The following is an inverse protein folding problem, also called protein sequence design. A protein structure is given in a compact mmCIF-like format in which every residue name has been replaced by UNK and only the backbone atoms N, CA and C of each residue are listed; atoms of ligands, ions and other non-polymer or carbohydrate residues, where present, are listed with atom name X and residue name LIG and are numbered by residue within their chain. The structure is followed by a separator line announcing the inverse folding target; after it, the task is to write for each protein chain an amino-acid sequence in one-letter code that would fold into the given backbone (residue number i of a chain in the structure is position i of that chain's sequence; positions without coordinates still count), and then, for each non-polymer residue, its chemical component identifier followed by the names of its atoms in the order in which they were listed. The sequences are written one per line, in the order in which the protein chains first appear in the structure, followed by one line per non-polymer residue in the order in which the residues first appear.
data_IF_806508352186
#
_entry.id   IF_806508352186
#
_cell.length_a   1.000
_cell.length_b   1.000
_cell.length_c   1.000
_cell.angle_alpha   90.00
_cell.angle_beta   90.00
_cell.angle_gamma   90.00
#
_symmetry.space_group_name_H-M   'P 1'
#
loop_
_entity.id
_entity.type
_entity.pdbx_description
1 polymer ?
#
# COMPACT_ATOMS: atom_id res chain seq x y z
N UNK A 1 -4.83 6.48 -9.81
CA UNK A 1 -3.57 5.67 -8.77
C UNK A 1 -4.18 5.29 -7.92
N UNK A 2 -4.79 6.12 -6.87
CA UNK A 2 -5.06 5.84 -5.75
C UNK A 2 -6.70 4.63 -5.41
N UNK A 3 -7.82 4.85 -6.64
CA UNK A 3 -8.49 4.10 -7.12
C UNK A 3 -8.04 2.68 -6.93
N UNK A 4 -7.21 2.36 -8.14
CA UNK A 4 -6.59 1.37 -8.72
C UNK A 4 -5.65 0.37 -8.00
N UNK A 5 -4.70 0.88 -7.16
CA UNK A 5 -3.68 0.20 -6.64
C UNK A 5 -3.83 -0.65 -5.62
N UNK A 6 -5.08 -1.09 -5.47
CA UNK A 6 -5.39 -2.74 -4.25
C UNK A 6 -6.84 -3.01 -5.17
N UNK A 7 -6.89 -2.77 -6.47
CA UNK A 7 -7.83 -3.58 -7.70
C UNK A 7 -7.71 -5.11 -7.39
N UNK A 8 -6.40 -4.90 -7.84
CA UNK A 8 -5.90 -6.90 -7.41
C UNK A 8 -6.81 -7.66 -6.51
N UNK A 9 -6.51 -7.30 -5.18
CA UNK A 9 -7.48 -8.06 -3.94
C UNK A 9 -8.88 -7.92 -4.26
N UNK A 10 -9.57 -7.35 -5.28
CA UNK A 10 -10.71 -8.23 -5.11
C UNK A 10 -10.77 -9.63 -5.95
N UNK A 11 -9.90 -9.98 -6.33
CA UNK A 11 -9.25 -11.46 -7.33
C UNK A 11 -8.33 -12.42 -5.93
N UNK A 12 -8.04 -11.45 -5.48
CA UNK A 12 -6.83 -12.62 -4.77
C UNK A 12 -6.72 -12.27 -3.18
N UNK A 13 -7.54 -11.24 -2.90
CA UNK A 13 -7.67 -11.44 -1.30
C UNK A 13 -6.21 -9.97 -0.91
N UNK A 14 -6.50 -9.68 0.51
CA UNK A 14 -5.38 -8.67 0.80
C UNK A 14 -4.45 -9.53 1.39
N UNK A 15 -3.55 -10.16 0.84
CA UNK A 15 -2.01 -10.42 1.15
C UNK A 15 -1.54 -10.03 2.46
N UNK A 16 -1.64 -10.55 2.75
CA UNK A 16 -0.42 -9.96 4.47
C UNK A 16 0.56 -10.57 4.91
N UNK A 17 2.11 -10.03 5.30
CA UNK A 17 3.22 -10.31 6.13
C UNK A 17 2.98 -12.32 6.85
N UNK A 18 1.67 -12.01 6.95
CA UNK A 18 1.24 -13.21 8.14
C UNK A 18 0.77 -14.54 6.81
N UNK A 19 0.77 -14.16 5.95
CA UNK A 19 -0.11 -15.40 4.97
C UNK A 19 1.27 -16.47 4.62
N UNK A 20 2.28 -16.04 4.68
CA UNK A 20 3.70 -16.85 4.23
C UNK A 20 4.03 -16.52 2.85
N UNK A 21 3.61 -16.12 2.11
CA UNK A 21 3.64 -15.61 0.53
C UNK A 21 4.75 -14.78 0.57
N UNK A 22 5.67 -15.17 -0.53
CA UNK A 22 6.86 -14.75 -0.86
C UNK A 22 6.72 -13.38 -1.45
N UNK A 23 7.55 -12.31 -0.96
CA UNK A 23 7.67 -10.84 -2.11
C UNK A 23 7.22 -11.21 -3.55
N UNK A 24 8.24 -11.89 -4.25
CA UNK A 24 7.91 -12.00 -5.73
C UNK A 24 6.82 -12.86 -6.27
N UNK A 25 6.28 -13.67 -5.56
CA UNK A 25 5.01 -14.51 -5.91
C UNK A 25 3.47 -13.40 -5.39
N UNK A 26 3.81 -12.95 -4.39
CA UNK A 26 2.82 -11.66 -4.16
C UNK A 26 2.82 -10.78 -5.55
N UNK A 27 3.79 -10.53 -6.01
CA UNK A 27 4.09 -9.13 -7.04
C UNK A 27 3.30 -10.02 -8.38
N UNK A 28 3.81 -11.10 -8.45
CA UNK A 28 3.42 -12.26 -9.73
C UNK A 28 1.79 -12.51 -10.11
N UNK A 29 1.27 -12.87 -9.12
CA UNK A 29 -0.45 -13.00 -8.19
C UNK A 29 -1.07 -11.77 -8.68
N UNK A 30 -0.55 -10.86 -7.74
CA UNK A 30 -1.08 -9.34 -8.36
C UNK A 30 -1.34 -8.81 -9.47
N UNK A 31 -0.07 -8.74 -9.88
CA UNK A 31 0.19 -8.65 -11.47
C UNK A 31 -0.57 -9.67 -12.51
N UNK A 32 -0.85 -10.65 -12.25
CA UNK A 32 -1.79 -11.44 -13.20
C UNK A 32 -3.45 -11.04 -13.16
N UNK A 33 -3.71 -10.77 -11.26
CA UNK A 33 -5.40 -10.54 -11.28
C UNK A 33 -5.46 -8.88 -12.01
N UNK A 34 -4.54 -8.12 -11.99
CA UNK A 34 -4.79 -7.09 -12.57
C UNK A 34 -5.03 -6.67 -14.30
N UNK A 35 -3.89 -7.76 -14.64
CA UNK A 35 -4.35 -7.80 -16.14
C UNK A 35 -5.63 -8.75 -16.36
N UNK A 36 -5.95 -9.77 -15.59
CA UNK A 36 -7.10 -10.31 -16.08
C UNK A 36 -8.53 -9.19 -15.61
N UNK A 37 -8.26 -8.46 -14.68
CA UNK A 37 -9.10 -7.57 -14.68
C UNK A 37 -9.49 -6.42 -15.72
N UNK A 38 -7.97 -5.94 -16.21
CA UNK A 38 -8.13 -4.79 -16.87
C UNK A 38 -8.99 -5.00 -18.55
N UNK A 39 -8.67 -6.88 -18.62
CA UNK A 39 -9.32 -6.95 -20.28
C UNK A 39 -11.17 -6.55 -19.84
N UNK A 40 -11.30 -6.29 -18.90
CA UNK A 40 -13.01 -6.17 -18.33
C UNK A 40 -13.50 -5.05 -17.92
N UNK A 41 -12.52 -3.81 -17.97
CA UNK A 41 -12.83 -2.31 -18.28
C UNK A 41 -12.33 -1.67 -18.87
N UNK A 42 -13.90 -0.72 -19.68
CA UNK A 42 -13.44 0.05 -20.73
C UNK A 42 -12.39 0.80 -20.88
N UNK A 43 -11.40 1.18 -19.69
CA UNK A 43 -10.50 1.72 -19.82
C UNK A 43 -9.27 1.21 -18.87
N UNK A 44 -9.17 -0.08 -19.13
CA UNK A 44 -8.04 -1.11 -18.79
C UNK A 44 -6.99 -1.10 -18.70
N UNK A 45 -6.35 -0.28 -20.12
CA UNK A 45 -5.06 -0.20 -20.42
C UNK A 45 -4.10 0.85 -19.13
N UNK A 46 -5.39 2.19 -19.25
CA UNK A 46 -4.93 2.92 -18.18
C UNK A 46 -4.75 2.53 -16.64
N UNK A 47 -5.70 1.86 -16.04
CA UNK A 47 -5.75 1.32 -15.38
C UNK A 47 -4.09 0.57 -14.90
N UNK A 48 -3.76 -0.14 -15.81
CA UNK A 48 -2.50 -1.22 -16.16
C UNK A 48 -1.36 -0.60 -15.78
N UNK A 49 -1.25 1.10 -16.70
CA UNK A 49 -0.24 1.82 -16.31
C UNK A 49 -0.45 2.71 -15.23
N UNK A 50 -1.57 3.03 -14.63
CA UNK A 50 -1.70 3.65 -13.27
C UNK A 50 -1.24 3.00 -12.33
N UNK A 51 -1.48 1.44 -11.92
CA UNK A 51 -0.96 0.37 -11.48
C UNK A 51 0.45 -0.07 -11.67
N UNK A 52 1.41 0.45 -12.49
CA UNK A 52 2.69 -0.36 -13.00
C UNK A 52 3.38 0.97 -12.51
N UNK A 53 2.65 2.18 -12.56
CA UNK A 53 3.83 3.50 -12.22
C UNK A 53 3.36 3.54 -10.43
N UNK A 54 2.35 2.93 -9.71
CA UNK A 54 2.38 2.69 -8.68
C UNK A 54 3.20 1.67 -7.91
N UNK A 55 3.33 0.50 -8.51
CA UNK A 55 4.25 -0.47 -8.12
C UNK A 55 5.94 0.05 -8.34
N UNK A 56 6.09 1.03 -9.33
CA UNK A 56 7.34 1.38 -9.38
C UNK A 56 7.98 2.50 -8.20
N UNK A 57 7.18 3.26 -7.97
CA UNK A 57 7.45 4.17 -6.86
C UNK A 57 8.47 5.26 -7.32
N UNK A 58 8.64 5.52 -8.54
CA UNK A 58 9.36 6.60 -8.93
C UNK A 58 8.78 7.65 -9.54
N UNK A 59 7.77 8.31 -9.26
CA UNK A 59 7.16 8.91 -10.35
C UNK A 59 6.85 10.35 -8.72
N UNK A 60 6.30 11.79 -8.50
CA UNK A 60 5.89 11.98 -7.58
C UNK A 60 4.58 11.98 -6.96
N UNK A 61 3.97 11.33 -7.83
CA UNK A 61 2.23 10.55 -7.60
C UNK A 61 2.38 9.20 -7.11
N UNK A 62 3.44 8.41 -7.70
CA UNK A 62 3.33 6.91 -6.94
C UNK A 62 3.82 7.40 -5.35
N UNK A 63 5.00 7.43 -5.42
CA UNK A 63 5.45 8.07 -3.79
C UNK A 63 4.87 8.91 -2.69
N UNK A 64 3.69 9.98 -3.50
CA UNK A 64 2.87 10.40 -2.52
C UNK A 64 2.18 9.59 -2.24
N UNK A 65 1.47 8.60 -3.24
CA UNK A 65 -0.11 7.91 -2.86
C UNK A 65 0.72 6.37 -2.24
N UNK A 66 1.70 6.05 -2.34
CA UNK A 66 3.23 4.89 -1.43
C UNK A 66 2.84 5.57 0.28
N UNK A 67 2.86 6.59 0.48
CA UNK A 67 2.71 7.45 1.70
C UNK A 67 1.60 7.47 1.92
N UNK A 68 0.55 8.25 1.47
CA UNK A 68 -1.12 8.05 2.20
C UNK A 68 -1.83 6.54 2.14
N UNK A 69 -1.26 5.50 1.69
CA UNK A 69 -1.58 4.22 1.92
C UNK A 69 -0.87 3.87 3.37
N UNK A 70 0.24 4.16 3.68
CA UNK A 70 0.83 4.25 4.99
C UNK A 70 0.31 4.54 6.04
N UNK A 71 0.22 6.36 5.89
CA UNK A 71 -0.41 6.82 6.63
C UNK A 71 -1.91 6.36 6.98
N UNK A 72 -2.37 5.90 6.22
CA UNK A 72 -3.86 5.34 6.72
C UNK A 72 -3.91 4.35 7.21
N UNK A 73 -3.29 3.47 7.20
CA UNK A 73 -3.10 2.01 8.10
C UNK A 73 -2.49 2.49 9.16
N UNK A 74 -1.40 3.48 9.41
CA UNK A 74 -0.87 4.10 10.75
C UNK A 74 -2.06 5.04 11.66
N UNK A 75 -2.70 5.75 10.46
CA UNK A 75 -3.81 6.35 11.52
C UNK A 75 -5.47 5.55 12.12
N UNK A 76 -5.49 4.35 11.17
CA UNK A 76 -6.45 3.15 11.63
C UNK A 76 -5.72 2.73 12.94
N UNK A 77 -4.29 2.56 12.84
CA UNK A 77 -3.90 1.35 14.06
C UNK A 77 -4.30 2.28 15.41
N UNK A 78 -3.99 4.20 15.73
CA UNK A 78 -4.53 4.22 16.33
C UNK A 78 -6.00 4.66 16.93
N UNK A 79 -6.98 4.57 16.69
CA UNK A 79 -8.30 4.32 16.39
C UNK A 79 -8.34 2.82 17.04
N UNK A 80 -7.91 1.87 16.24
CA UNK A 80 -8.10 0.40 17.06
C UNK A 80 -7.12 -0.03 18.08
N UNK A 81 -6.19 0.94 18.41
CA UNK A 81 -5.46 1.12 19.64
C UNK A 81 -6.26 1.47 21.14
N UNK A 82 -7.59 2.09 20.61
CA UNK A 82 -8.25 2.54 21.69
C UNK A 82 -9.44 1.80 22.06
N UNK A 83 -9.43 0.85 21.39
CA UNK A 83 -9.85 -0.91 21.25
C UNK A 83 -9.82 -1.97 21.73
N UNK A 84 -8.68 -1.89 21.74
CA UNK A 84 -7.65 -3.29 21.34
C UNK A 84 -6.70 -3.07 22.70
N UNK A 85 -6.07 -4.33 23.58
CA UNK A 85 -5.07 -4.23 23.64
C UNK A 85 -3.83 -5.21 23.08
N UNK A 86 -4.51 -5.42 21.91
CA UNK A 86 -3.31 -5.48 20.77
C UNK A 86 -2.11 -4.37 20.87
N UNK A 87 -0.80 -4.86 21.03
CA UNK A 87 0.32 -4.14 20.01
C UNK A 87 0.44 -3.54 18.52
N UNK A 88 0.12 -2.30 18.36
CA UNK A 88 0.36 -2.04 16.94
C UNK A 88 0.82 -0.94 16.04
N UNK A 89 1.59 -0.76 17.23
CA UNK A 89 2.92 0.35 17.27
C UNK A 89 3.57 0.16 15.68
N UNK A 90 3.51 -1.36 15.31
CA UNK A 90 4.43 -1.79 14.37
C UNK A 90 3.87 -1.28 12.72
N UNK A 91 2.51 -0.71 12.20
CA UNK A 91 2.34 0.35 11.71
C UNK A 91 2.03 1.39 11.46
N UNK A 92 2.80 2.18 13.11
CA UNK A 92 3.15 3.40 12.63
C UNK A 92 4.45 3.60 12.61
N UNK A 93 5.36 3.00 12.86
CA UNK A 93 7.02 2.69 12.90
C UNK A 93 7.13 2.61 10.81
N UNK A 94 6.23 1.93 10.38
CA UNK A 94 6.81 2.05 9.17
C UNK A 94 5.76 2.83 8.28
N UNK A 95 5.18 3.71 8.65
CA UNK A 95 4.22 5.02 8.33
C UNK A 95 5.61 5.75 8.57
N UNK A 96 6.11 6.08 9.17
CA UNK A 96 6.91 6.98 10.31
C UNK A 96 8.64 6.99 9.34
N UNK A 97 8.83 5.67 8.83
CA UNK A 97 10.21 5.63 8.35
C UNK A 97 9.98 5.86 6.71
N UNK A 98 9.07 5.83 5.94
CA UNK A 98 8.16 6.26 4.93
C UNK A 98 8.14 7.34 4.68
N UNK A 99 7.50 8.66 5.58
CA UNK A 99 7.52 9.65 5.55
C UNK A 99 9.13 10.45 5.70
N UNK A 100 10.15 9.97 6.45
CA UNK A 100 11.29 10.45 6.58
C UNK A 100 12.05 9.87 4.69
N UNK A 101 11.85 8.69 4.56
CA UNK A 101 12.55 8.14 3.31
C UNK A 101 12.13 9.37 2.05
N UNK A 102 10.69 9.92 2.75
CA UNK A 102 10.23 10.72 1.02
C UNK A 102 10.80 12.08 1.51
N UNK A 103 11.09 12.91 2.39
CA UNK A 103 11.06 13.87 2.33
C UNK A 103 10.05 14.88 3.22
N UNK A 104 9.49 13.97 4.33
CA UNK A 104 8.21 14.68 5.18
C UNK A 104 8.58 14.16 7.05
N UNK A 105 9.85 14.69 6.94
CA UNK A 105 10.24 13.71 8.32
C UNK A 105 9.91 14.57 9.68
N UNK A 106 8.55 15.70 9.61
CA UNK A 106 8.00 16.13 10.80
C UNK A 106 6.42 15.85 10.51
N UNK A 107 6.37 15.23 9.49
CA UNK A 107 4.78 15.17 9.05
C UNK A 107 4.10 14.14 10.16
N UNK A 108 5.12 13.47 10.85
CA UNK A 108 4.67 12.40 12.05
C UNK A 108 5.68 12.76 13.41
N UNK A 109 5.29 11.85 14.44
CA UNK A 109 6.02 12.51 15.85
C UNK A 109 7.90 12.08 15.64
N UNK A 110 8.28 11.35 14.06
CA UNK A 110 9.34 10.79 14.02
C UNK A 110 9.86 9.16 14.77
N UNK A 111 9.08 8.74 15.56
CA UNK A 111 9.08 7.81 16.63
C UNK A 111 9.73 6.02 15.25
N UNK A 112 10.72 5.84 15.11
CA UNK A 112 11.30 5.09 14.26
C UNK A 112 11.47 3.77 14.91
N UNK A 113 11.74 4.02 16.56
CA UNK A 113 11.96 2.76 17.38
C UNK A 113 10.61 2.58 18.58
#
# INVERSE_FOLDING_TARGET
MAICHDVAEVRIGDITPHDGVPPEEKVRIETEAMLDLAKGFPQGERMLELYREYEAGKSAEARFLKLCDKLDMAFQSYVYQSRTEKDLNNFRITANRLVVEYGYPDLLDGSIE
#
